data_IF_173658944530
#
_entry.id   IF_173658944530
#
_cell.length_a   1.000
_cell.length_b   1.000
_cell.length_c   1.000
_cell.angle_alpha   90.00
_cell.angle_beta   90.00
_cell.angle_gamma   90.00
#
_symmetry.space_group_name_H-M   'P 1'
#
loop_
_entity.id
_entity.type
_entity.pdbx_description
1 polymer ?
#
# COMPACT_ATOMS: atom_id res chain seq x y z
N UNK A 1 -8.32 9.85 -19.14
CA UNK A 1 -7.20 9.80 -19.16
C UNK A 1 -6.51 10.40 -17.71
N UNK A 2 -6.56 9.77 -16.64
CA UNK A 2 -6.04 10.70 -15.02
C UNK A 2 -4.55 11.35 -15.69
N UNK A 3 -5.24 12.72 -15.21
CA UNK A 3 -3.64 13.58 -15.48
C UNK A 3 -2.45 12.99 -14.90
N UNK A 4 -1.55 13.65 -15.68
CA UNK A 4 0.36 12.99 -15.40
C UNK A 4 -0.02 13.79 -14.47
N UNK A 5 0.95 12.96 -13.63
CA UNK A 5 1.67 13.24 -12.34
C UNK A 5 3.16 13.82 -12.53
N UNK A 6 3.20 15.37 -11.81
CA UNK A 6 4.41 16.07 -11.81
C UNK A 6 5.32 16.11 -11.23
N UNK A 7 5.55 15.60 -9.89
CA UNK A 7 6.31 15.31 -9.02
C UNK A 7 7.41 14.41 -8.64
N UNK A 8 8.56 14.00 -8.04
CA UNK A 8 9.18 12.98 -8.20
C UNK A 8 8.71 11.67 -7.35
N UNK A 9 8.95 10.88 -7.88
CA UNK A 9 8.57 9.47 -7.41
C UNK A 9 9.93 8.89 -6.65
N UNK A 10 10.22 8.71 -5.35
CA UNK A 10 10.95 7.47 -5.22
C UNK A 10 10.35 6.00 -4.20
N UNK A 11 10.97 5.28 -5.14
CA UNK A 11 10.39 4.02 -5.36
C UNK A 11 11.85 3.03 -4.23
N UNK A 12 11.82 2.72 -2.87
CA UNK A 12 12.20 1.90 -2.19
C UNK A 12 12.01 0.48 -2.29
N UNK A 13 12.99 -0.75 -2.67
CA UNK A 13 13.09 -1.55 -3.29
C UNK A 13 13.21 -1.84 -4.91
N UNK A 14 14.06 -2.79 -5.56
CA UNK A 14 13.85 -3.18 -6.82
C UNK A 14 13.54 -4.57 -7.16
N UNK A 15 12.44 -5.18 -6.28
CA UNK A 15 12.17 -6.54 -6.50
C UNK A 15 11.36 -7.35 -7.44
N UNK A 16 10.47 -8.01 -7.19
CA UNK A 16 9.32 -8.20 -8.35
C UNK A 16 8.45 -7.55 -8.68
N UNK A 17 7.83 -6.65 -7.17
CA UNK A 17 6.52 -5.79 -7.25
C UNK A 17 7.25 -4.56 -8.29
N UNK A 18 8.45 -3.95 -8.02
CA UNK A 18 9.23 -2.91 -8.70
C UNK A 18 8.99 -3.41 -10.34
N UNK A 19 9.49 -3.92 -10.63
CA UNK A 19 9.62 -4.82 -11.86
C UNK A 19 8.13 -4.43 -12.99
N UNK A 20 7.06 -5.22 -12.21
CA UNK A 20 5.65 -5.03 -12.84
C UNK A 20 5.36 -3.56 -12.36
N UNK A 21 5.50 -2.86 -11.78
CA UNK A 21 4.83 -1.78 -11.53
C UNK A 21 5.33 -0.30 -12.27
N UNK A 22 6.94 -0.48 -12.18
CA UNK A 22 7.54 0.50 -13.18
C UNK A 22 6.68 0.89 -14.76
N UNK A 23 6.63 -0.38 -15.73
CA UNK A 23 6.28 0.18 -16.58
C UNK A 23 5.01 0.91 -17.00
N UNK A 24 4.07 0.37 -16.06
CA UNK A 24 2.77 0.93 -15.76
C UNK A 24 2.73 2.37 -15.50
N UNK A 25 3.71 2.58 -14.09
CA UNK A 25 3.91 4.06 -13.80
C UNK A 25 4.44 4.82 -15.10
N UNK A 26 5.40 4.33 -15.90
CA UNK A 26 5.32 5.54 -16.92
C UNK A 26 5.15 5.46 -18.12
N UNK A 27 4.29 4.32 -18.37
CA UNK A 27 2.84 4.27 -19.44
C UNK A 27 1.73 5.15 -19.28
N UNK A 28 1.57 5.23 -17.67
CA UNK A 28 -0.06 6.08 -17.50
C UNK A 28 0.22 7.29 -16.81
N UNK A 29 1.00 7.64 -16.00
CA UNK A 29 1.60 8.56 -14.53
C UNK A 29 2.72 9.41 -14.84
N UNK A 30 3.52 8.86 -15.06
CA UNK A 30 5.30 9.94 -14.66
C UNK A 30 5.78 9.66 -16.07
N UNK A 31 6.37 10.46 -16.09
CA UNK A 31 8.05 10.52 -16.59
C UNK A 31 9.26 9.46 -15.95
N UNK A 32 9.57 8.75 -16.56
CA UNK A 32 10.73 7.99 -16.06
C UNK A 32 11.92 8.75 -15.20
N UNK A 33 12.18 10.23 -15.97
CA UNK A 33 13.18 10.95 -15.47
C UNK A 33 12.35 11.83 -13.77
N UNK A 34 11.05 11.08 -13.44
CA UNK A 34 10.72 11.49 -12.31
C UNK A 34 10.54 10.55 -11.20
N UNK A 35 11.32 9.24 -11.31
CA UNK A 35 11.78 8.24 -10.75
C UNK A 35 12.91 7.85 -10.08
N UNK A 36 13.06 7.36 -8.95
CA UNK A 36 14.30 7.32 -8.45
C UNK A 36 14.23 6.23 -7.52
N UNK A 37 15.28 4.82 -7.96
CA UNK A 37 14.46 3.52 -7.24
C UNK A 37 15.97 3.43 -6.34
N UNK A 38 15.55 3.21 -5.68
CA UNK A 38 16.88 2.98 -4.43
C UNK A 38 16.90 1.27 -3.73
N UNK A 39 17.94 0.47 -3.55
CA UNK A 39 17.61 -0.86 -3.17
C UNK A 39 19.31 -0.99 -2.71
N UNK A 40 19.21 -1.71 -1.55
CA UNK A 40 20.41 -2.18 -0.65
C UNK A 40 21.66 -2.87 -1.25
N UNK A 41 20.65 -3.76 -2.52
CA UNK A 41 21.76 -4.33 -3.56
C UNK A 41 21.52 -3.84 -4.71
N UNK A 42 22.30 -4.23 -5.66
CA UNK A 42 22.51 -4.15 -7.02
C UNK A 42 21.51 -4.82 -7.57
N UNK A 43 20.30 -4.34 -8.18
CA UNK A 43 19.25 -4.77 -8.77
C UNK A 43 18.99 -3.95 -9.86
N UNK A 44 20.23 -3.51 -10.38
CA UNK A 44 19.83 -2.89 -12.34
C UNK A 44 19.50 -3.59 -13.16
N UNK A 45 19.87 -4.52 -13.57
CA UNK A 45 19.17 -5.65 -13.85
C UNK A 45 17.98 -6.03 -14.30
N UNK A 46 17.25 -6.03 -13.05
CA UNK A 46 15.63 -6.23 -12.96
C UNK A 46 14.80 -5.49 -14.06
N UNK A 47 15.50 -3.84 -13.57
CA UNK A 47 14.54 -2.49 -13.59
C UNK A 47 15.43 -2.09 -14.68
N UNK A 48 15.74 -2.33 -15.73
CA UNK A 48 17.05 -2.04 -16.92
C UNK A 48 15.82 -0.79 -17.77
N UNK A 49 14.64 -1.90 -18.31
CA UNK A 49 13.68 -0.84 -18.72
C UNK A 49 13.19 0.38 -18.27
N UNK A 50 13.23 0.63 -17.32
CA UNK A 50 13.31 2.18 -16.24
C UNK A 50 14.17 2.91 -16.93
N UNK A 51 15.46 1.91 -16.47
CA UNK A 51 16.81 3.05 -16.27
C UNK A 51 17.11 3.69 -17.78
N UNK A 52 16.67 2.81 -18.61
CA UNK A 52 17.25 2.96 -20.24
C UNK A 52 16.63 4.23 -20.47
N UNK A 53 15.18 4.52 -20.17
CA UNK A 53 14.06 5.18 -20.20
C UNK A 53 14.37 6.86 -19.35
N UNK A 54 15.33 6.54 -18.49
CA UNK A 54 16.28 7.91 -17.75
C UNK A 54 15.31 7.91 -16.05
N UNK A 55 15.51 6.62 -15.84
CA UNK A 55 14.93 6.82 -13.98
C UNK A 55 16.05 6.48 -13.67
N UNK A 56 16.57 7.05 -11.82
CA UNK A 56 17.68 7.31 -11.55
C UNK A 56 18.07 5.77 -10.73
N UNK A 57 19.13 4.98 -10.50
CA UNK A 57 19.20 3.75 -10.02
C UNK A 57 20.14 4.37 -8.34
N UNK A 58 19.79 4.04 -7.69
CA UNK A 58 20.52 4.35 -6.08
C UNK A 58 20.64 3.27 -5.85
N UNK A 59 22.20 2.96 -4.98
CA UNK A 59 22.43 1.56 -4.30
C UNK A 59 22.53 2.13 -2.60
N UNK A 60 21.60 2.16 -1.98
CA UNK A 60 21.86 2.47 -0.91
C UNK A 60 20.71 1.76 0.03
N UNK A 61 21.29 1.36 1.51
CA UNK A 61 20.28 1.39 2.49
C UNK A 61 19.28 1.88 3.74
N UNK A 62 18.52 2.26 3.36
CA UNK A 62 17.49 2.91 4.53
C UNK A 62 17.92 2.52 6.16
N UNK A 63 18.45 2.88 7.06
CA UNK A 63 18.12 2.38 8.49
C UNK A 63 17.38 3.30 9.22
N UNK A 64 17.58 2.62 10.73
CA UNK A 64 16.89 3.85 11.69
C UNK A 64 17.44 5.12 11.96
N UNK A 65 18.73 5.01 11.92
CA UNK A 65 19.43 5.95 11.66
C UNK A 65 19.75 7.14 10.76
N UNK A 66 19.24 6.78 9.49
CA UNK A 66 19.55 7.84 8.56
C UNK A 66 18.38 8.27 7.83
N UNK A 67 17.04 7.44 8.02
CA UNK A 67 15.96 7.46 7.42
C UNK A 67 15.74 9.21 7.19
N UNK A 68 15.58 9.63 7.85
CA UNK A 68 15.08 10.86 8.01
C UNK A 68 15.98 12.08 6.74
N UNK A 69 17.45 11.82 6.62
CA UNK A 69 18.69 12.17 6.14
C UNK A 69 18.74 11.85 4.77
N UNK A 70 18.30 10.52 5.01
CA UNK A 70 18.40 10.15 3.40
C UNK A 70 16.78 10.59 2.17
N UNK A 71 15.70 10.10 2.90
CA UNK A 71 14.70 10.72 2.21
C UNK A 71 14.51 12.04 2.29
N UNK A 72 14.95 13.00 2.68
CA UNK A 72 15.38 14.53 2.29
C UNK A 72 15.89 14.59 1.09
N UNK A 73 16.88 13.89 0.89
CA UNK A 73 17.43 13.90 -0.79
C UNK A 73 16.70 14.01 -1.89
N UNK A 74 15.80 12.90 -1.35
CA UNK A 74 15.11 12.83 -2.67
C UNK A 74 13.41 13.28 -2.86
N UNK A 75 12.85 13.45 -1.52
CA UNK A 75 11.73 14.06 -1.23
C UNK A 75 11.51 15.23 -0.56
N UNK A 76 10.23 15.87 -0.85
CA UNK A 76 9.39 16.73 -0.82
C UNK A 76 8.17 17.01 -0.90
N UNK A 77 7.43 17.91 -0.08
CA UNK A 77 5.87 18.02 -0.07
C UNK A 77 5.11 17.55 -1.28
N UNK A 78 4.21 17.03 -1.05
CA UNK A 78 3.71 16.36 -3.03
C UNK A 78 4.46 15.72 -3.65
N UNK A 79 5.44 15.31 -3.18
CA UNK A 79 6.61 14.14 -3.62
C UNK A 79 5.59 12.61 -3.32
N UNK A 80 6.08 11.78 -4.27
CA UNK A 80 5.40 10.21 -4.30
C UNK A 80 6.37 9.14 -3.38
N UNK A 81 6.42 8.57 -2.46
CA UNK A 81 7.49 7.68 -2.04
C UNK A 81 5.97 6.36 -2.23
N UNK A 82 6.67 5.28 -3.23
CA UNK A 82 6.48 3.75 -3.28
C UNK A 82 7.06 3.25 -2.60
N UNK A 83 6.98 2.86 -1.37
CA UNK A 83 7.50 1.29 -0.74
C UNK A 83 7.10 0.10 -1.08
N UNK A 84 8.57 -0.38 -1.50
CA UNK A 84 8.32 -1.98 -1.82
C UNK A 84 9.50 -2.49 -1.60
N UNK A 85 10.12 -1.85 -0.24
CA UNK A 85 11.09 -2.30 0.30
C UNK A 85 10.96 -3.21 1.15
N UNK A 86 11.71 -4.41 2.35
CA UNK A 86 11.63 -5.36 3.32
C UNK A 86 12.67 -4.34 4.05
N UNK A 87 12.22 -4.63 5.53
CA UNK A 87 12.61 -4.60 6.68
C UNK A 87 12.74 -2.87 7.04
N UNK A 88 11.88 -2.10 6.40
CA UNK A 88 11.90 -0.48 7.35
C UNK A 88 10.69 -1.01 7.81
N UNK A 89 10.42 -0.12 8.80
CA UNK A 89 9.34 -0.15 10.07
C UNK A 89 8.31 0.79 9.29
N UNK A 90 7.18 0.60 8.97
CA UNK A 90 6.05 1.04 8.30
C UNK A 90 5.13 1.87 8.92
N UNK A 91 5.74 2.12 10.51
CA UNK A 91 4.85 3.34 11.10
C UNK A 91 5.91 4.30 10.82
N UNK A 92 7.27 4.16 11.10
CA UNK A 92 8.06 5.45 11.48
C UNK A 92 8.16 5.90 9.77
N UNK A 93 7.99 5.36 8.59
CA UNK A 93 8.10 5.92 7.28
C UNK A 93 6.77 6.31 6.93
N UNK A 94 5.86 5.75 7.19
CA UNK A 94 4.33 6.99 7.15
C UNK A 94 3.96 7.78 8.08
N UNK A 95 4.98 7.50 9.13
CA UNK A 95 4.81 8.99 10.36
C UNK A 95 6.03 10.16 9.63
N UNK A 96 6.80 9.84 9.30
CA UNK A 96 8.03 10.63 7.80
C UNK A 96 7.27 11.25 6.85
N UNK A 97 6.48 10.02 6.08
CA UNK A 97 5.59 10.82 4.90
C UNK A 97 4.51 12.23 5.36
N UNK A 98 4.15 11.85 6.14
CA UNK A 98 2.51 12.57 7.01
C UNK A 98 3.28 13.99 7.28
N UNK A 99 4.37 13.55 8.03
CA UNK A 99 4.94 15.09 9.24
C UNK A 99 5.60 16.24 7.44
N UNK A 100 6.21 15.40 6.51
CA UNK A 100 7.30 15.83 5.20
C UNK A 100 5.60 16.32 4.23
N UNK A 101 4.40 16.09 4.25
CA UNK A 101 3.82 16.50 3.51
C UNK A 101 4.12 15.10 1.46
N UNK A 102 4.52 14.03 2.24
CA UNK A 102 5.00 13.09 0.77
C UNK A 102 3.64 12.26 1.05
N UNK A 103 3.25 11.85 -0.48
CA UNK A 103 2.25 10.84 -0.41
C UNK A 103 3.00 9.55 -0.22
N UNK A 104 2.24 8.24 0.46
CA UNK A 104 2.80 7.28 0.49
C UNK A 104 1.97 5.91 0.00
N UNK A 105 2.91 4.67 -0.79
CA UNK A 105 2.01 3.94 -0.62
C UNK A 105 3.47 2.41 -0.27
N UNK A 106 2.67 1.69 -0.04
CA UNK A 106 3.33 0.12 0.27
C UNK A 106 2.37 -0.75 0.32
N UNK A 107 2.48 -2.24 0.15
CA UNK A 107 1.91 -3.30 0.06
C UNK A 107 2.24 -3.98 1.10
N UNK A 108 2.80 -3.93 2.25
CA UNK A 108 3.29 -4.61 3.15
C UNK A 108 3.01 -4.26 4.85
N UNK A 109 2.46 -4.17 5.94
CA UNK A 109 3.13 -3.43 6.70
C UNK A 109 4.49 -4.28 7.71
N UNK A 110 5.51 -3.73 7.51
CA UNK A 110 6.55 -3.95 7.65
C UNK A 110 7.21 -3.16 9.03
N UNK A 111 8.11 -4.40 9.42
CA UNK A 111 8.92 -3.41 10.85
C UNK A 111 10.38 -3.72 10.63
N UNK A 112 11.31 -2.94 11.47
CA UNK A 112 12.64 -3.10 11.94
C UNK A 112 13.35 -4.55 12.19
N UNK A 113 13.73 -5.40 11.75
CA UNK A 113 14.46 -6.37 12.22
C UNK A 113 13.17 -7.26 12.67
N UNK A 114 12.31 -7.54 11.62
CA UNK A 114 11.03 -8.77 12.18
C UNK A 114 11.37 -9.65 13.03
N UNK A 115 12.46 -10.33 12.89
CA UNK A 115 12.76 -11.78 13.50
C UNK A 115 13.78 -11.36 14.65
N UNK A 116 13.86 -10.08 14.91
CA UNK A 116 14.71 -10.16 16.56
C UNK A 116 13.44 -10.37 17.44
N UNK A 117 14.12 -11.08 18.44
CA UNK A 117 13.35 -11.58 19.81
C UNK A 117 13.31 -13.25 19.52
N UNK A 118 12.68 -13.39 17.97
CA UNK A 118 12.29 -14.47 17.78
C UNK A 118 11.16 -15.06 18.59
N UNK A 119 11.40 -16.62 18.83
CA UNK A 119 10.52 -17.13 19.97
C UNK A 119 9.98 -16.50 21.29
N UNK A 120 11.21 -15.77 21.45
CA UNK A 120 11.04 -14.93 22.58
C UNK A 120 10.13 -13.82 23.05
N UNK A 121 9.54 -13.48 21.99
CA UNK A 121 8.46 -12.29 22.06
C UNK A 121 6.63 -13.44 22.50
N UNK A 122 5.84 -12.10 22.82
CA UNK A 122 5.09 -12.49 23.55
C UNK A 122 3.97 -13.01 22.23
N UNK A 123 3.57 -13.76 21.84
CA UNK A 123 2.79 -14.51 20.44
C UNK A 123 1.60 -13.44 20.07
N UNK A 124 1.13 -12.41 20.77
CA UNK A 124 0.68 -11.57 20.08
C UNK A 124 1.00 -10.47 19.16
N UNK A 125 2.40 -10.20 19.86
CA UNK A 125 3.10 -9.03 19.01
C UNK A 125 3.87 -9.83 17.90
N UNK A 126 3.53 -11.10 17.65
CA UNK A 126 3.69 -11.49 16.37
C UNK A 126 3.00 -11.56 15.59
N UNK A 127 2.05 -10.75 15.88
CA UNK A 127 0.61 -10.80 14.56
C UNK A 127 0.59 -9.66 13.90
N UNK A 128 0.22 -9.97 12.89
CA UNK A 128 -0.33 -8.84 12.05
C UNK A 128 -1.13 -7.87 12.55
N UNK A 129 -2.39 -8.05 12.94
CA UNK A 129 -2.92 -7.18 14.02
C UNK A 129 -2.38 -6.68 15.41
N UNK A 130 -1.15 -7.41 16.01
CA UNK A 130 -0.51 -6.55 16.63
C UNK A 130 -0.35 -5.33 16.08
N UNK A 131 0.50 -5.78 14.25
CA UNK A 131 1.16 -4.13 14.19
C UNK A 131 0.30 -3.19 13.15
N UNK A 132 -0.77 -3.85 12.81
CA UNK A 132 -2.37 -2.65 12.78
C UNK A 132 -2.42 -1.92 13.74
N UNK A 133 -2.77 -2.48 15.07
CA UNK A 133 -3.45 -1.74 16.29
C UNK A 133 -1.78 -0.52 16.84
N UNK A 134 -0.54 -0.78 16.18
CA UNK A 134 0.43 0.18 16.71
C UNK A 134 0.12 0.96 15.55
N UNK A 135 -0.16 0.84 14.60
CA UNK A 135 -0.23 1.84 13.21
C UNK A 135 -1.77 2.76 13.28
N UNK A 136 -2.75 2.27 14.29
CA UNK A 136 -3.72 2.57 14.36
C UNK A 136 -3.51 3.84 15.56
N UNK A 137 -2.75 3.19 16.64
CA UNK A 137 -2.87 4.32 17.82
C UNK A 137 -1.46 5.60 17.04
N UNK A 138 -0.63 4.93 16.66
CA UNK A 138 0.03 5.92 15.49
C UNK A 138 -0.36 6.97 14.82
N UNK A 139 -1.42 6.52 14.04
CA UNK A 139 -2.52 7.80 13.66
C UNK A 139 -3.30 8.63 14.59
N UNK A 140 -4.02 7.83 15.27
CA UNK A 140 -4.36 8.46 16.64
C UNK A 140 -3.73 10.22 16.89
N UNK A 141 -2.72 10.06 17.46
CA UNK A 141 -1.62 10.59 17.60
C UNK A 141 -1.55 12.04 16.18
N UNK A 142 -1.96 12.34 15.22
CA UNK A 142 -1.78 13.20 14.41
C UNK A 142 -2.82 13.84 14.49
N UNK A 143 -2.32 15.18 14.87
CA UNK A 143 -2.96 16.16 14.91
C UNK A 143 -3.40 17.31 13.69
N UNK A 144 -3.10 16.99 12.15
CA UNK A 144 -3.15 17.73 11.71
C UNK A 144 -3.53 16.77 10.10
N UNK A 145 -4.48 17.20 9.31
CA UNK A 145 -4.58 16.47 8.11
C UNK A 145 -3.44 16.26 7.27
N UNK A 146 -2.48 15.30 7.02
CA UNK A 146 -1.45 15.59 6.39
C UNK A 146 -2.02 14.77 4.30
N UNK A 147 -0.61 14.40 4.25
CA UNK A 147 -0.49 13.90 2.96
C UNK A 147 -1.28 12.54 2.72
N UNK A 148 -2.16 12.28 1.62
CA UNK A 148 -2.96 10.63 1.77
C UNK A 148 -1.59 9.56 1.46
N UNK A 149 -1.77 8.79 2.46
CA UNK A 149 -0.88 7.10 2.70
C UNK A 149 -1.90 6.21 2.48
N UNK A 150 -1.96 5.45 1.27
CA UNK A 150 -2.55 3.74 1.53
C UNK A 150 -1.46 2.62 1.75
N UNK A 151 -2.12 2.23 2.93
CA UNK A 151 -1.31 1.36 3.55
C UNK A 151 -1.70 -0.18 2.56
N UNK A 152 -1.40 -1.18 2.47
CA UNK A 152 -1.50 -2.72 2.06
C UNK A 152 -2.02 -2.85 0.93
N UNK A 153 -1.47 -2.34 -0.36
CA UNK A 153 -2.46 -2.13 -1.48
C UNK A 153 -1.43 -2.69 -2.27
N UNK A 154 -1.49 -3.93 -2.14
CA UNK A 154 -1.07 -4.95 -3.45
C UNK A 154 -2.34 -5.68 -3.77
N UNK A 155 -1.69 -7.05 -4.12
CA UNK A 155 -2.83 -7.84 -4.49
C UNK A 155 -3.77 -8.41 -3.60
N UNK A 156 -3.00 -8.83 -2.12
CA UNK A 156 -3.71 -9.46 -1.09
C UNK A 156 -2.52 -9.32 -0.35
N UNK A 157 -2.66 -8.20 0.97
CA UNK A 157 -3.98 -7.21 0.71
C UNK A 157 -3.82 -6.09 -0.50
N UNK A 158 -5.05 -5.76 -0.18
CA UNK A 158 -5.39 -4.32 -1.14
C UNK A 158 -6.21 -4.85 -2.84
N UNK A 159 -5.56 -5.65 -3.56
CA UNK A 159 -7.03 -5.79 -4.79
C UNK A 159 -8.12 -6.53 -4.32
N UNK A 160 -7.71 -7.42 -3.44
CA UNK A 160 -8.71 -8.30 -2.81
C UNK A 160 -9.89 -7.69 -2.30
N UNK A 161 -9.87 -6.33 -1.48
CA UNK A 161 -10.69 -6.04 -0.41
C UNK A 161 -11.47 -4.80 -1.91
N UNK A 162 -11.47 -4.80 -2.98
CA UNK A 162 -11.97 -4.15 -4.07
C UNK A 162 -12.97 -5.41 -4.67
N UNK A 163 -12.47 -6.65 -4.86
CA UNK A 163 -12.48 -8.21 -5.10
C UNK A 163 -14.19 -8.44 -4.16
N UNK A 164 -14.25 -8.59 -3.23
CA UNK A 164 -15.16 -8.50 -2.07
C UNK A 164 -16.00 -7.97 -1.91
N UNK A 165 -15.75 -6.06 -2.43
CA UNK A 165 -16.74 -5.12 -2.59
C UNK A 165 -17.72 -5.38 -3.89
N UNK A 166 -16.72 -5.70 -4.53
CA UNK A 166 -17.36 -6.36 -6.23
C UNK A 166 -18.54 -7.23 -5.86
N UNK A 167 -17.89 -8.22 -5.44
CA UNK A 167 -18.30 -9.39 -5.36
C UNK A 167 -20.14 -9.38 -4.54
N UNK A 168 -20.23 -8.48 -3.46
CA UNK A 168 -21.24 -8.14 -2.52
C UNK A 168 -22.29 -7.19 -3.94
N UNK A 169 -21.82 -6.45 -4.47
CA UNK A 169 -22.33 -5.65 -5.61
C UNK A 169 -23.18 -6.47 -6.48
N UNK A 170 -22.37 -7.50 -7.50
CA UNK A 170 -22.76 -8.77 -8.05
C UNK A 170 -23.98 -9.26 -7.45
N UNK A 171 -23.78 -10.68 -6.26
CA UNK A 171 -24.49 -10.94 -5.40
C UNK A 171 -26.08 -10.31 -5.36
N UNK A 172 -25.48 -9.08 -4.61
CA UNK A 172 -26.94 -8.25 -4.32
C UNK A 172 -28.01 -7.54 -5.60
N UNK A 173 -27.01 -7.71 -6.72
CA UNK A 173 -27.93 -7.11 -7.79
C UNK A 173 -28.36 -8.46 -8.57
N UNK A 174 -27.93 -9.67 -8.36
CA UNK A 174 -28.55 -10.92 -8.72
C UNK A 174 -29.73 -11.14 -8.01
N UNK A 175 -29.87 -10.91 -6.25
CA UNK A 175 -30.05 -11.31 -5.96
C UNK A 175 -31.84 -9.97 -5.65
N UNK A 176 -31.46 -8.92 -6.12
CA UNK A 176 -32.69 -8.66 -6.21
C UNK A 176 -33.32 -8.76 -8.47
N UNK A 177 -32.83 -8.97 -8.67
CA UNK A 177 -33.30 -8.94 -10.13
C UNK A 177 -33.83 -10.57 -10.28
N UNK A 178 -33.78 -11.53 -9.26
CA UNK A 178 -34.41 -12.48 -9.05
C UNK A 178 -35.93 -12.67 -8.47
N UNK A 179 -35.93 -11.15 -7.64
CA UNK A 179 -37.13 -11.22 -6.64
C UNK A 179 -36.58 -11.95 -5.28
N UNK A 180 -35.19 -12.28 -5.17
CA UNK A 180 -34.79 -13.25 -3.80
C UNK A 180 -33.52 -12.28 -2.61
N UNK A 181 -34.02 -11.01 -3.40
CA UNK A 181 -33.14 -10.30 -1.86
C UNK A 181 -34.29 -9.51 -0.91
N UNK A 182 -33.50 -10.35 0.48
CA UNK A 182 -34.04 -9.86 1.67
C UNK A 182 -34.35 -8.26 1.87
N UNK A 183 -35.49 -7.77 2.44
CA UNK A 183 -35.48 -6.71 2.69
C UNK A 183 -34.59 -5.95 3.38
N UNK A 184 -34.29 -4.56 2.78
CA UNK A 184 -33.02 -3.56 3.26
C UNK A 184 -32.15 -3.56 2.10
N UNK A 185 -31.70 -4.83 1.46
CA UNK A 185 -30.66 -5.31 0.10
C UNK A 185 -30.24 -3.80 -0.69
N UNK A 186 -31.43 -3.45 -1.59
CA UNK A 186 -31.73 -2.63 -2.10
C UNK A 186 -30.68 -1.34 -1.21
N UNK A 187 -31.60 -0.96 -0.45
CA UNK A 187 -30.81 0.34 0.18
C UNK A 187 -29.25 -0.16 0.51
N UNK A 188 -28.83 -0.96 1.28
CA UNK A 188 -27.59 -0.77 1.70
C UNK A 188 -26.84 -1.42 0.41
N UNK A 189 -27.29 -1.87 -0.69
CA UNK A 189 -26.59 -1.67 -2.09
C UNK A 189 -26.28 0.14 -2.40
N UNK A 190 -27.63 0.89 -3.22
CA UNK A 190 -27.59 2.31 -2.93
C UNK A 190 -26.68 3.21 -2.29
N UNK A 191 -26.86 2.60 -0.68
CA UNK A 191 -25.90 3.18 0.26
C UNK A 191 -24.19 2.52 0.51
N UNK A 192 -23.90 1.95 -0.35
CA UNK A 192 -22.57 1.28 -0.18
C UNK A 192 -22.46 1.06 1.26
N UNK A 193 -23.19 0.24 2.19
CA UNK A 193 -22.99 -0.12 3.36
C UNK A 193 -22.59 -1.54 3.39
N UNK A 194 -21.19 -1.99 2.59
CA UNK A 194 -20.86 -3.04 2.57
C UNK A 194 -20.65 -4.03 4.04
N UNK A 195 -20.86 -3.65 5.37
CA UNK A 195 -20.78 -4.09 6.50
C UNK A 195 -22.33 -4.52 6.22
N UNK A 196 -23.44 -3.41 6.22
CA UNK A 196 -24.71 -4.38 6.47
C UNK A 196 -25.02 -5.22 5.49
N UNK A 197 -24.89 -5.38 3.74
CA UNK A 197 -25.29 -5.50 2.97
C UNK A 197 -24.38 -7.10 2.84
N UNK A 198 -23.03 -7.27 3.67
CA UNK A 198 -22.91 -8.48 4.00
C UNK A 198 -23.53 -9.40 4.68
N UNK A 199 -24.31 -8.69 6.21
CA UNK A 199 -24.71 -9.54 6.72
C UNK A 199 -26.35 -9.94 6.43
N UNK A 200 -26.85 -8.73 5.54
CA UNK A 200 -27.76 -8.99 5.04
C UNK A 200 -28.34 -10.15 3.96
N UNK A 201 -27.10 -10.55 2.86
CA UNK A 201 -26.97 -11.20 2.15
C UNK A 201 -26.57 -12.76 2.49
N UNK A 202 -26.27 -13.02 4.01
CA UNK A 202 -26.15 -14.05 5.02
C UNK A 202 -24.70 -14.61 4.63
N UNK A 203 -23.77 -13.56 4.20
CA UNK A 203 -21.92 -13.83 3.83
C UNK A 203 -21.73 -14.08 5.36
N UNK A 204 -21.00 -15.69 5.28
CA UNK A 204 -20.34 -16.64 6.69
C UNK A 204 -19.11 -16.61 6.88
N UNK A 205 -18.83 -16.62 5.35
CA UNK A 205 -17.19 -16.95 5.01
C UNK A 205 -16.66 -16.15 4.11
N UNK A 206 -15.78 -15.58 3.96
CA UNK A 206 -14.98 -14.68 3.12
C UNK A 206 -13.58 -15.91 3.53
N UNK A 207 -13.26 -16.22 2.10
CA UNK A 207 -11.67 -16.49 1.60
C UNK A 207 -10.91 -15.71 0.80
N UNK A 208 -9.44 -15.50 0.96
CA UNK A 208 -8.85 -15.04 -0.38
C UNK A 208 -8.05 -16.46 -1.11
N UNK A 209 -9.08 -16.66 -1.74
CA UNK A 209 -8.77 -18.01 -2.47
C UNK A 209 -7.91 -17.84 -3.44
N UNK A 210 -5.99 -18.01 -3.77
CA UNK A 210 -5.68 -18.06 -4.96
C UNK A 210 -4.36 -19.62 -5.37
N UNK A 211 -4.69 -19.24 -6.18
CA UNK A 211 -4.23 -21.19 -6.87
C UNK A 211 -3.39 -21.03 -7.51
#
# INVERSE_FOLDING_TARGET
>A
MAEKFNNKVLILGAGSVSQSVLPLLIEHLVDAKQITIMDQRDNRLRVKGALDKGATYIQDQITQDNLDSQLKKHLSAGDFLLDLAWNIDANTILNWCHDNGVLYLNTSVEEWDPYAGGANKHPLERTLYYRHMRMREMKSKWNKVGATAIVEHGANPGLVSHLVKKSMVDIATLALKESKAAAGVESALTDERYNDLAHLLGVKVIHISER
#
